data_IF_023371970078
#
_entry.id   IF_023371970078
#
_cell.length_a   1.000
_cell.length_b   1.000
_cell.length_c   1.000
_cell.angle_alpha   90.00
_cell.angle_beta   90.00
_cell.angle_gamma   90.00
#
_symmetry.space_group_name_H-M   'P 1'
#
loop_
_entity.id
_entity.type
_entity.pdbx_description
1 polymer ?
#
# COMPACT_ATOMS: atom_id res chain seq x y z
N UNK A 1 -47.24 1.63 26.99
CA UNK A 1 -46.06 1.35 27.51
C UNK A 1 -45.12 1.35 26.12
N UNK A 2 -44.46 1.99 25.92
CA UNK A 2 -43.89 1.60 24.79
C UNK A 2 -42.22 1.13 25.47
N UNK A 3 -41.86 0.11 24.80
CA UNK A 3 -40.79 -0.43 25.24
C UNK A 3 -38.99 0.74 24.03
N UNK A 4 -38.69 0.86 24.45
CA UNK A 4 -37.22 1.69 23.88
C UNK A 4 -36.68 0.17 24.42
N UNK A 5 -35.43 -0.02 22.93
CA UNK A 5 -34.59 -0.45 23.38
C UNK A 5 -33.22 -1.06 22.34
N UNK A 6 -32.68 0.51 22.36
CA UNK A 6 -31.25 -0.02 21.97
C UNK A 6 -30.44 -1.03 20.72
N UNK A 7 -30.18 0.62 19.38
CA UNK A 7 -28.79 0.37 18.34
C UNK A 7 -28.25 -0.16 19.25
N UNK A 8 -27.62 -1.49 18.62
CA UNK A 8 -26.25 -2.16 18.92
C UNK A 8 -25.49 -1.41 18.28
N UNK A 9 -24.83 -0.52 18.73
CA UNK A 9 -23.46 0.24 18.07
C UNK A 9 -22.68 -0.65 17.81
N UNK A 10 -22.58 -1.34 16.29
CA UNK A 10 -21.62 -1.81 15.86
C UNK A 10 -20.09 -2.03 15.81
N UNK A 11 -19.54 -2.18 16.81
CA UNK A 11 -18.20 -1.59 16.87
C UNK A 11 -17.37 -1.87 15.47
N UNK A 12 -16.54 -1.11 14.99
CA UNK A 12 -16.07 -1.23 13.61
C UNK A 12 -15.17 -2.70 13.81
N UNK A 13 -15.19 -3.11 12.77
CA UNK A 13 -13.57 -4.41 12.75
C UNK A 13 -12.53 -3.53 12.69
N UNK A 14 -11.29 -4.08 12.84
CA UNK A 14 -9.66 -3.41 12.19
C UNK A 14 -9.85 -2.85 11.21
N UNK A 15 -10.08 -3.63 10.01
CA UNK A 15 -10.44 -3.38 8.74
C UNK A 15 -11.42 -2.01 8.30
N UNK A 16 -12.37 -1.59 8.71
CA UNK A 16 -12.94 -1.15 8.87
C UNK A 16 -12.49 0.49 9.52
N UNK A 17 -11.96 0.08 10.51
CA UNK A 17 -10.85 1.31 11.03
C UNK A 17 -10.27 1.75 10.01
N UNK A 18 -9.41 0.82 9.69
CA UNK A 18 -8.22 0.97 8.11
C UNK A 18 -8.77 1.40 6.90
N UNK A 19 -9.89 1.17 7.08
CA UNK A 19 -10.42 2.07 5.61
C UNK A 19 -11.17 3.17 5.74
N UNK A 20 -11.52 3.63 7.40
CA UNK A 20 -11.78 4.75 8.12
C UNK A 20 -10.49 5.90 7.80
N UNK A 21 -9.55 5.42 8.16
CA UNK A 21 -8.28 6.23 8.02
C UNK A 21 -8.01 6.53 7.05
N UNK A 22 -8.18 5.75 5.96
CA UNK A 22 -7.19 5.34 4.90
C UNK A 22 -7.88 6.15 4.02
N UNK A 23 -9.28 6.37 3.49
CA UNK A 23 -10.05 7.27 2.44
C UNK A 23 -9.36 9.08 2.59
N UNK A 24 -9.36 9.39 3.92
CA UNK A 24 -8.89 10.79 4.35
C UNK A 24 -7.19 10.91 3.74
N UNK A 25 -6.47 9.94 3.94
CA UNK A 25 -5.53 10.25 3.48
C UNK A 25 -5.31 10.19 1.93
N UNK A 26 -5.89 9.72 1.02
CA UNK A 26 -6.01 9.19 -0.05
C UNK A 26 -6.66 10.51 -0.99
N UNK A 27 -7.58 11.50 0.08
CA UNK A 27 -8.28 12.66 0.01
C UNK A 27 -6.92 14.21 -0.03
N UNK A 28 -6.21 13.86 1.14
CA UNK A 28 -5.11 14.97 1.47
C UNK A 28 -4.06 14.40 0.43
N UNK A 29 -3.95 13.60 -0.37
CA UNK A 29 -3.14 13.41 -1.12
C UNK A 29 -3.60 14.25 -2.52
N UNK A 30 -4.73 14.49 -3.01
CA UNK A 30 -5.53 14.98 -3.74
C UNK A 30 -5.15 16.14 -3.25
N UNK A 31 -5.81 16.81 -2.59
CA UNK A 31 -5.23 17.83 -1.98
C UNK A 31 -4.17 18.68 -2.04
N UNK A 32 -2.95 17.74 -2.17
CA UNK A 32 -1.60 18.74 -1.91
C UNK A 32 -1.68 18.94 -3.69
N UNK A 33 -2.15 18.14 -4.73
CA UNK A 33 -1.75 18.53 -6.33
C UNK A 33 -3.10 20.05 -5.98
N UNK A 34 -4.55 19.65 -5.66
CA UNK A 34 -4.97 20.97 -5.40
C UNK A 34 -4.56 22.07 -5.24
N UNK A 35 -3.72 21.87 -4.05
CA UNK A 35 -3.02 23.24 -3.09
C UNK A 35 -1.97 24.17 -4.43
N UNK A 36 -1.29 22.95 -5.18
CA UNK A 36 -0.58 23.12 -5.81
C UNK A 36 -0.39 23.79 -7.66
N UNK A 37 -2.04 23.77 -7.89
CA UNK A 37 -2.93 24.23 -9.19
C UNK A 37 -2.58 22.90 -10.04
N UNK A 38 -2.22 21.73 -9.45
CA UNK A 38 -1.69 20.69 -10.20
C UNK A 38 -2.58 19.47 -10.79
N UNK A 39 -4.10 19.40 -9.99
CA UNK A 39 -4.71 18.33 -9.91
C UNK A 39 -5.28 18.01 -11.30
N UNK A 40 -5.55 18.66 -12.48
CA UNK A 40 -5.16 18.36 -13.86
C UNK A 40 -4.11 17.30 -14.56
N UNK A 41 -2.65 17.46 -13.83
CA UNK A 41 -1.71 16.69 -13.89
C UNK A 41 -2.12 15.39 -13.35
N UNK A 42 -2.46 15.30 -11.96
CA UNK A 42 -2.49 14.05 -11.18
C UNK A 42 -3.87 12.92 -12.65
N UNK A 43 -4.87 14.00 -12.56
CA UNK A 43 -6.05 13.35 -13.30
C UNK A 43 -5.12 12.74 -14.85
N UNK A 44 -3.85 13.96 -15.53
CA UNK A 44 -3.26 13.11 -16.26
C UNK A 44 -2.83 11.88 -16.08
N UNK A 45 -1.72 11.61 -15.28
CA UNK A 45 -1.34 10.37 -14.70
C UNK A 45 -2.09 9.13 -14.97
N UNK A 46 -2.97 9.63 -13.92
CA UNK A 46 -4.06 8.59 -13.96
C UNK A 46 -4.64 8.02 -15.07
N UNK A 47 -4.85 8.42 -16.09
CA UNK A 47 -5.26 8.23 -17.55
C UNK A 47 -4.34 8.34 -18.36
N UNK A 48 -2.97 8.81 -17.99
CA UNK A 48 -1.90 8.19 -19.81
C UNK A 48 -0.58 7.66 -19.45
N UNK A 49 -0.81 6.97 -18.41
CA UNK A 49 1.03 6.25 -17.80
C UNK A 49 2.19 7.26 -17.83
N UNK A 50 1.53 8.66 -17.84
CA UNK A 50 2.21 9.63 -17.78
C UNK A 50 3.25 9.69 -16.39
N UNK A 51 4.37 10.26 -16.09
CA UNK A 51 5.39 10.08 -15.23
C UNK A 51 4.98 11.21 -14.30
N UNK A 52 5.04 11.36 -12.82
CA UNK A 52 4.67 12.56 -12.36
C UNK A 52 6.48 13.58 -12.09
N UNK A 53 6.18 14.64 -12.98
CA UNK A 53 7.62 15.39 -13.26
C UNK A 53 7.75 16.08 -11.98
N UNK A 54 9.00 15.99 -11.45
CA UNK A 54 9.61 17.11 -9.83
C UNK A 54 8.87 17.94 -9.82
N UNK A 55 9.23 19.10 -11.25
CA UNK A 55 8.37 20.60 -11.47
C UNK A 55 7.27 20.83 -10.88
N UNK A 56 6.04 19.89 -11.19
CA UNK A 56 4.88 19.42 -10.70
C UNK A 56 4.61 20.01 -8.97
N UNK A 57 5.42 18.93 -8.72
CA UNK A 57 5.17 18.44 -6.91
C UNK A 57 6.21 19.56 -6.41
N UNK A 58 7.28 20.14 -7.13
CA UNK A 58 8.38 20.82 -6.27
C UNK A 58 9.13 20.10 -5.65
N UNK A 59 9.53 19.01 -5.61
CA UNK A 59 10.46 17.92 -4.75
C UNK A 59 10.26 16.89 -5.69
N UNK A 60 11.22 15.29 -5.20
CA UNK A 60 11.87 14.59 -6.19
C UNK A 60 9.65 13.26 -6.25
N UNK A 61 9.92 13.08 -6.98
CA UNK A 61 8.68 12.32 -7.05
C UNK A 61 8.39 11.30 -6.71
N UNK A 62 9.28 10.42 -6.34
CA UNK A 62 9.46 9.15 -5.13
C UNK A 62 8.82 9.74 -3.68
N UNK A 63 9.91 10.79 -3.25
CA UNK A 63 9.32 11.53 -2.18
C UNK A 63 8.08 11.98 -2.01
N UNK A 64 7.65 12.47 -2.99
CA UNK A 64 6.30 13.14 -2.68
C UNK A 64 4.91 12.13 -2.60
N UNK A 65 5.32 11.11 -3.54
CA UNK A 65 4.16 10.04 -3.70
C UNK A 65 4.82 8.75 -2.01
N UNK A 66 5.91 8.95 -1.58
CA UNK A 66 6.18 8.21 -0.41
C UNK A 66 5.43 8.84 1.36
N UNK A 67 5.78 10.37 0.72
CA UNK A 67 5.37 11.41 1.91
C UNK A 67 3.95 11.23 2.21
N UNK A 68 3.02 11.65 1.05
CA UNK A 68 2.00 12.10 0.65
C UNK A 68 0.76 11.49 0.51
N UNK A 69 1.20 9.69 0.58
CA UNK A 69 0.33 8.52 -0.33
C UNK A 69 0.72 7.45 0.73
N UNK A 70 2.02 6.73 0.22
CA UNK A 70 2.68 5.40 1.30
C UNK A 70 2.91 5.54 2.13
N UNK A 71 3.14 6.06 2.78
CA UNK A 71 3.30 6.50 4.53
C UNK A 71 1.99 6.50 5.23
N UNK A 72 1.45 7.31 4.47
CA UNK A 72 0.15 7.84 5.18
C UNK A 72 -0.40 6.38 5.18
N UNK A 73 -0.82 5.83 3.87
CA UNK A 73 -1.58 4.42 3.64
C UNK A 73 -1.23 3.31 4.33
N UNK A 74 0.24 3.01 4.94
CA UNK A 74 0.85 2.25 5.53
C UNK A 74 0.07 2.30 7.57
N UNK A 75 0.47 3.66 7.83
CA UNK A 75 -0.07 4.32 9.00
C UNK A 75 -1.55 4.01 9.09
N UNK A 76 -2.47 4.43 7.73
CA UNK A 76 -3.97 4.01 8.28
C UNK A 76 -3.97 2.61 8.25
N UNK A 77 -3.48 1.83 7.51
CA UNK A 77 -3.53 0.12 7.40
C UNK A 77 -3.40 -0.31 8.64
N UNK A 78 -2.68 0.34 9.47
CA UNK A 78 -2.08 0.05 11.23
C UNK A 78 -0.71 -0.37 11.01
N UNK A 79 0.05 -0.19 10.23
CA UNK A 79 1.54 -0.40 10.58
C UNK A 79 2.15 0.69 11.43
N UNK A 80 2.77 0.53 12.54
CA UNK A 80 2.89 1.37 13.79
C UNK A 80 4.18 1.73 13.81
N UNK A 81 5.41 0.91 12.92
CA UNK A 81 6.51 1.34 13.14
C UNK A 81 7.19 0.75 11.59
N UNK A 82 7.18 2.39 10.77
CA UNK A 82 7.42 2.21 9.74
C UNK A 82 9.06 2.84 9.65
N UNK A 83 9.80 1.75 8.91
CA UNK A 83 11.80 2.64 9.10
C UNK A 83 11.55 2.49 8.07
N UNK A 84 12.25 3.76 7.51
CA UNK A 84 12.83 4.47 6.01
C UNK A 84 14.12 4.17 5.84
N UNK A 85 14.53 3.48 4.69
CA UNK A 85 15.73 2.57 3.90
C UNK A 85 16.48 2.21 5.62
N UNK A 86 15.97 1.24 6.02
CA UNK A 86 17.07 -0.01 7.10
C UNK A 86 18.08 -0.30 6.22
N UNK A 87 19.49 0.65 6.98
CA UNK A 87 20.69 0.07 6.16
C UNK A 87 21.36 -1.21 6.94
N UNK A 88 20.93 -1.49 7.80
CA UNK A 88 21.03 -3.10 8.30
C UNK A 88 20.71 -4.25 7.47
N UNK A 89 19.82 -3.88 6.55
CA UNK A 89 19.03 -4.43 5.20
C UNK A 89 19.80 -4.77 3.92
N UNK A 90 20.99 -3.49 3.85
CA UNK A 90 21.60 -3.41 2.46
C UNK A 90 22.92 -4.80 2.91
N UNK A 91 22.58 -5.41 1.38
CA UNK A 91 23.50 -6.10 1.12
C UNK A 91 24.88 -5.70 0.11
N UNK A 92 26.01 -5.69 0.36
CA UNK A 92 27.38 -5.46 -0.58
C UNK A 92 27.24 -4.93 -1.91
N UNK A 93 26.03 -5.98 -2.88
CA UNK A 93 25.69 -5.87 -3.93
C UNK A 93 24.38 -4.84 -4.66
N UNK A 94 23.43 -4.86 -3.65
CA UNK A 94 22.00 -3.89 -4.01
C UNK A 94 21.72 -3.09 -2.99
N UNK A 95 20.28 -2.16 -3.60
CA UNK A 95 20.16 -1.16 -2.62
C UNK A 95 19.30 -1.72 -1.41
N UNK A 96 19.54 -0.43 -0.45
CA UNK A 96 18.32 -1.19 0.22
C UNK A 96 16.98 -0.74 0.22
N UNK A 97 15.77 -1.95 0.95
CA UNK A 97 14.40 -1.65 0.78
C UNK A 97 14.27 -0.14 1.18
N UNK A 98 13.16 0.29 0.27
CA UNK A 98 12.35 1.86 0.75
C UNK A 98 12.54 2.05 2.38
N UNK A 99 11.30 0.89 2.65
CA UNK A 99 10.91 0.77 3.56
C UNK A 99 10.94 -0.78 4.50
N UNK A 100 10.92 -0.68 5.70
CA UNK A 100 10.93 -2.00 6.46
C UNK A 100 9.34 -1.52 7.13
N UNK A 101 8.43 -2.47 7.46
CA UNK A 101 7.60 -2.41 8.60
C UNK A 101 7.05 -3.60 9.63
N UNK A 102 7.48 -3.19 10.90
CA UNK A 102 7.22 -4.23 11.91
C UNK A 102 5.73 -4.64 11.93
N UNK A 103 5.23 -5.90 11.85
CA UNK A 103 3.95 -6.39 12.55
C UNK A 103 3.96 -7.03 13.57
N UNK A 104 3.07 -7.10 13.95
CA UNK A 104 2.87 -8.22 15.32
C UNK A 104 3.01 -8.97 15.25
N UNK A 105 3.95 -9.91 14.68
CA UNK A 105 4.33 -11.41 14.01
C UNK A 105 6.22 -11.60 14.12
N UNK A 106 6.39 -12.13 15.00
CA UNK A 106 7.74 -11.99 15.05
C UNK A 106 8.40 -13.28 13.80
N UNK A 107 7.51 -13.58 13.46
CA UNK A 107 7.87 -14.94 12.74
C UNK A 107 7.70 -14.03 11.10
N UNK A 108 7.43 -12.91 11.03
CA UNK A 108 7.53 -12.62 9.65
C UNK A 108 8.22 -11.36 9.35
N UNK A 109 8.78 -10.90 7.97
CA UNK A 109 9.32 -9.98 8.35
C UNK A 109 8.65 -9.08 6.69
N UNK A 110 7.99 -8.20 6.67
CA UNK A 110 7.35 -6.94 6.02
C UNK A 110 8.17 -5.83 5.18
N UNK A 111 8.36 -5.70 4.04
CA UNK A 111 9.29 -4.86 3.12
C UNK A 111 8.96 -3.86 2.23
N UNK A 112 8.65 -2.78 1.99
CA UNK A 112 7.95 -1.81 1.32
C UNK A 112 9.00 -1.65 0.43
N UNK A 113 8.72 -1.87 -0.95
CA UNK A 113 9.55 -0.97 -2.13
C UNK A 113 8.64 0.13 -3.12
N UNK A 114 9.15 1.11 -2.38
CA UNK A 114 8.24 2.50 -2.95
C UNK A 114 8.86 2.93 -4.74
N UNK A 115 7.98 3.42 -5.16
CA UNK A 115 8.39 4.14 -6.92
C UNK A 115 7.67 5.46 -6.95
N UNK A 116 8.43 6.17 -7.65
CA UNK A 116 7.33 7.17 -7.63
C UNK A 116 6.44 6.95 -8.33
N UNK A 117 4.83 8.04 -8.13
CA UNK A 117 4.18 7.75 -8.83
C UNK A 117 4.04 7.75 -10.66
N UNK A 118 3.61 6.15 -10.81
CA UNK A 118 3.68 6.07 -12.46
C UNK A 118 2.53 5.12 -12.28
N UNK A 119 1.91 4.43 -13.13
CA UNK A 119 0.83 3.55 -12.62
C UNK A 119 1.41 2.05 -12.97
N UNK A 120 2.22 1.57 -12.00
CA UNK A 120 2.46 0.14 -12.32
C UNK A 120 1.16 -1.14 -12.77
N UNK A 121 1.86 -1.34 -13.64
CA UNK A 121 0.55 -2.45 -14.61
C UNK A 121 -0.59 -1.88 -15.13
N UNK A 122 -0.03 -0.63 -15.93
CA UNK A 122 -1.01 -0.04 -16.76
C UNK A 122 -1.13 -0.94 -18.33
N UNK A 123 0.14 -1.72 -18.59
CA UNK A 123 0.11 -2.45 -20.00
C UNK A 123 1.15 -3.48 -19.86
N UNK A 124 1.46 -4.23 -18.60
CA UNK A 124 1.93 -5.74 -18.79
C UNK A 124 1.30 -6.53 -17.81
N UNK A 125 1.29 -7.86 -17.83
CA UNK A 125 0.99 -8.60 -16.79
C UNK A 125 2.44 -8.63 -15.84
N UNK A 126 1.92 -8.86 -14.31
CA UNK A 126 2.88 -8.45 -13.51
C UNK A 126 4.26 -9.11 -13.56
N UNK A 127 4.25 -10.84 -14.72
CA UNK A 127 5.02 -10.97 -15.29
C UNK A 127 6.17 -10.39 -16.36
N UNK A 128 5.58 -9.17 -16.73
CA UNK A 128 6.76 -8.79 -17.70
C UNK A 128 7.24 -7.62 -17.05
N UNK A 129 6.76 -6.81 -15.83
CA UNK A 129 6.89 -5.54 -14.73
C UNK A 129 8.38 -5.49 -14.81
N UNK A 130 9.43 -5.46 -14.98
CA UNK A 130 10.71 -4.64 -14.40
C UNK A 130 10.87 -4.54 -13.00
N UNK A 131 9.95 -3.79 -12.23
CA UNK A 131 9.63 -3.39 -11.10
C UNK A 131 9.38 -4.99 -10.44
N UNK A 132 8.43 -5.45 -10.77
CA UNK A 132 8.32 -6.64 -10.17
C UNK A 132 9.48 -7.51 -10.26
N UNK A 133 10.21 -7.77 -11.01
CA UNK A 133 11.36 -8.67 -11.10
C UNK A 133 12.66 -7.81 -9.61
N UNK A 134 12.76 -6.81 -9.62
CA UNK A 134 13.35 -6.12 -8.57
C UNK A 134 12.73 -6.14 -7.05
N UNK A 135 11.21 -6.41 -6.88
CA UNK A 135 10.74 -7.13 -5.59
C UNK A 135 11.44 -8.51 -5.24
N UNK A 136 10.83 -9.02 -6.43
CA UNK A 136 11.23 -10.69 -6.50
C UNK A 136 12.62 -10.56 -6.37
N UNK A 137 13.75 -9.92 -6.63
CA UNK A 137 15.30 -10.06 -6.54
C UNK A 137 15.60 -9.61 -5.09
N UNK A 138 14.98 -8.64 -4.40
CA UNK A 138 14.78 -8.20 -3.02
C UNK A 138 14.53 -9.80 -1.96
N UNK A 139 13.25 -10.31 -2.29
CA UNK A 139 13.03 -11.23 -1.87
C UNK A 139 13.36 -12.61 -2.11
N UNK A 140 13.95 -13.25 -3.36
CA UNK A 140 14.49 -14.21 -3.76
C UNK A 140 16.39 -14.48 -3.27
N UNK A 141 17.13 -13.00 -2.86
CA UNK A 141 18.21 -13.16 -2.05
C UNK A 141 18.12 -13.32 -0.56
N UNK A 142 16.90 -14.42 0.09
CA UNK A 142 17.06 -14.83 1.07
C UNK A 142 17.81 -13.90 1.81
N UNK A 143 17.48 -13.10 2.59
CA UNK A 143 18.04 -11.92 3.24
C UNK A 143 19.34 -12.38 4.25
N UNK A 144 20.64 -12.12 3.56
CA UNK A 144 21.86 -13.05 3.48
C UNK A 144 22.50 -12.82 4.77
N UNK A 145 22.69 -14.22 5.70
CA UNK A 145 23.41 -14.19 6.91
C UNK A 145 22.52 -13.61 7.88
N UNK A 146 21.91 -12.23 8.43
CA UNK A 146 21.83 -11.74 9.73
C UNK A 146 20.26 -12.45 10.18
N UNK A 147 19.23 -12.84 9.51
CA UNK A 147 18.47 -13.59 9.84
C UNK A 147 18.29 -15.25 10.12
N UNK A 148 19.29 -15.56 9.43
CA UNK A 148 19.59 -16.74 9.57
C UNK A 148 20.55 -17.33 11.21
N UNK A 149 20.82 -16.68 11.88
CA UNK A 149 20.88 -16.51 13.30
C UNK A 149 19.99 -15.82 13.87
N UNK A 150 19.09 -16.24 14.25
CA UNK A 150 17.81 -16.19 15.48
C UNK A 150 16.74 -16.76 15.01
N UNK A 151 16.88 -18.21 14.29
CA UNK A 151 15.30 -19.32 14.27
C UNK A 151 14.09 -18.62 14.78
N UNK A 152 13.29 -17.66 14.77
CA UNK A 152 11.99 -17.52 14.62
C UNK A 152 11.16 -16.94 13.36
N UNK A 153 12.14 -16.29 12.26
CA UNK A 153 11.23 -15.71 11.57
C UNK A 153 11.26 -17.23 10.21
N UNK A 154 10.00 -17.73 9.41
CA UNK A 154 9.53 -18.13 9.05
C UNK A 154 9.20 -17.82 7.18
N UNK A 155 8.91 -16.59 7.39
CA UNK A 155 8.07 -16.28 5.88
C UNK A 155 9.02 -14.52 6.16
N UNK A 156 8.80 -14.44 4.43
CA UNK A 156 9.32 -13.04 4.01
C UNK A 156 7.99 -12.33 2.75
N UNK A 157 8.05 -11.63 3.60
CA UNK A 157 6.86 -10.44 2.54
C UNK A 157 7.15 -9.05 1.99
N UNK A 158 6.86 -8.94 0.88
CA UNK A 158 7.17 -7.85 0.83
C UNK A 158 5.94 -7.23 0.02
N UNK A 159 5.75 -5.74 0.03
CA UNK A 159 4.89 -4.87 -0.82
C UNK A 159 5.55 -4.33 -1.80
N UNK A 160 4.97 -4.23 -2.69
CA UNK A 160 5.62 -2.93 -4.44
C UNK A 160 4.55 -2.40 -4.13
N UNK A 161 5.00 -0.92 -4.62
CA UNK A 161 4.12 0.08 -4.60
C UNK A 161 4.26 1.60 -5.46
N UNK A 162 3.51 2.06 -6.16
CA UNK A 162 3.83 4.11 -6.38
C UNK A 162 2.76 4.71 -5.39
N UNK A 163 2.27 3.85 -4.57
CA UNK A 163 0.95 4.90 -4.08
C UNK A 163 -0.09 4.67 -4.52
N UNK A 164 -0.85 4.28 -6.28
CA UNK A 164 -1.87 3.75 -6.32
C UNK A 164 -2.36 2.21 -6.97
N UNK A 165 -0.88 1.40 -6.86
CA UNK A 165 -0.90 0.48 -6.81
C UNK A 165 -0.26 -0.56 -6.02
N UNK A 166 -0.75 -1.72 -5.64
CA UNK A 166 0.08 -2.39 -4.56
C UNK A 166 -0.08 -3.52 -4.65
N UNK A 167 0.95 -4.42 -4.68
CA UNK A 167 1.16 -5.91 -4.96
C UNK A 167 1.66 -6.41 -3.72
N UNK A 168 1.02 -7.65 -3.67
CA UNK A 168 2.03 -8.03 -2.01
C UNK A 168 2.64 -9.42 -2.74
N UNK A 169 3.37 -9.59 -2.24
CA UNK A 169 4.58 -10.85 -2.71
C UNK A 169 4.53 -11.70 -1.11
N UNK A 170 4.92 -12.65 -1.20
CA UNK A 170 4.73 -14.01 0.29
C UNK A 170 5.77 -14.92 -0.51
N UNK A 171 6.71 -15.34 0.62
CA UNK A 171 6.99 -16.82 0.70
C UNK A 171 7.81 -17.52 2.16
N UNK A 172 7.93 -18.58 2.26
CA UNK A 172 8.56 -19.46 3.26
C UNK A 172 10.25 -18.71 2.98
N UNK A 173 11.09 -18.87 4.22
CA UNK A 173 12.51 -18.57 4.47
C UNK A 173 13.22 -19.55 3.67
N UNK A 174 14.36 -19.42 2.57
CA UNK A 174 14.71 -20.87 2.11
C UNK A 174 13.97 -20.81 1.03
N UNK A 175 13.20 -20.81 0.30
CA UNK A 175 12.16 -20.62 -1.33
C UNK A 175 13.23 -19.86 -1.72
N UNK A 176 13.16 -19.71 -3.63
CA UNK A 176 13.54 -19.28 -4.15
C UNK A 176 13.14 -17.93 -4.45
N UNK A 177 11.57 -18.79 -5.11
CA UNK A 177 10.84 -17.37 -5.72
C UNK A 177 9.55 -16.74 -4.88
N UNK A 178 9.38 -15.85 -4.57
CA UNK A 178 8.27 -14.90 -4.20
C UNK A 178 7.29 -14.97 -5.01
N UNK A 179 6.03 -15.67 -4.45
CA UNK A 179 4.68 -15.37 -5.61
C UNK A 179 3.55 -14.11 -5.36
N UNK A 180 3.36 -13.30 -6.40
CA UNK A 180 2.38 -12.25 -5.72
C UNK A 180 1.03 -13.07 -5.41
N UNK A 181 0.87 -12.64 -4.07
CA UNK A 181 -0.42 -12.85 -3.41
C UNK A 181 -1.56 -12.24 -3.51
N UNK A 182 -1.66 -10.64 -3.76
CA UNK A 182 -2.50 -10.07 -3.97
C UNK A 182 -2.24 -8.51 -4.66
N UNK A 183 -3.08 -8.56 -5.87
CA UNK A 183 -2.93 -6.77 -6.22
C UNK A 183 -4.00 -5.88 -6.34
N UNK A 184 -3.61 -4.63 -5.38
CA UNK A 184 -5.11 -3.66 -5.91
C UNK A 184 -5.00 -2.31 -6.60
N UNK A 185 -5.54 -1.86 -7.16
CA UNK A 185 -5.41 -0.48 -7.16
C UNK A 185 -5.98 0.56 -6.73
N UNK A 186 -5.89 1.46 -6.09
CA UNK A 186 -6.59 2.47 -5.25
C UNK A 186 -7.10 3.97 -6.93
N UNK A 187 -6.71 3.87 -7.95
CA UNK A 187 -6.72 4.17 -8.68
C UNK A 187 -8.32 4.71 -8.57
N UNK A 188 -9.22 3.86 -8.62
CA UNK A 188 -10.57 4.07 -8.51
C UNK A 188 -11.05 5.55 -7.36
N UNK A 189 -10.16 5.23 -5.99
CA UNK A 189 -10.93 5.80 -5.25
C UNK A 189 -10.42 7.03 -5.15
N UNK A 190 -9.21 7.44 -6.06
CA UNK A 190 -8.68 8.68 -6.08
C UNK A 190 -9.27 9.29 -7.43
N UNK A 191 -9.92 9.05 -8.50
CA UNK A 191 -10.43 9.79 -9.36
C UNK A 191 -11.60 9.96 -8.41
N UNK A 192 -12.52 9.05 -7.91
CA UNK A 192 -13.41 9.49 -7.08
C UNK A 192 -13.12 10.78 -5.91
N UNK A 193 -11.92 10.89 -5.69
CA UNK A 193 -11.54 12.05 -4.79
C UNK A 193 -11.39 13.27 -5.52
N UNK A 194 -10.76 13.28 -6.75
CA UNK A 194 -10.67 14.14 -7.58
C UNK A 194 -12.01 14.66 -9.06
N UNK A 195 -12.89 13.74 -8.24
CA UNK A 195 -14.52 13.90 -9.10
C UNK A 195 -15.39 15.05 -7.75
N UNK A 196 -15.24 14.52 -6.58
CA UNK A 196 -16.09 15.02 -5.79
C UNK A 196 -15.28 16.29 -5.26
N UNK A 197 -13.92 16.86 -5.61
CA UNK A 197 -13.69 17.87 -5.42
C UNK A 197 -13.75 18.89 -6.51
N UNK A 198 -13.55 18.46 -7.55
CA UNK A 198 -14.31 19.36 -9.19
C UNK A 198 -15.61 19.67 -8.99
N UNK A 199 -15.97 18.30 -8.60
CA UNK A 199 -17.72 18.59 -8.84
C UNK A 199 -18.78 18.88 -7.80
N UNK A 200 -18.15 18.89 -6.48
CA UNK A 200 -18.79 19.19 -5.23
C UNK A 200 -20.81 18.40 -5.39
N UNK A 201 -21.07 19.00 -6.03
CA UNK A 201 -22.70 19.49 -6.69
C UNK A 201 -23.20 18.70 -7.25
N UNK A 202 -22.24 17.63 -7.78
CA UNK A 202 -22.22 16.31 -8.74
C UNK A 202 -22.24 15.14 -7.73
N UNK A 203 -21.58 15.40 -6.83
CA UNK A 203 -20.86 13.72 -6.01
C UNK A 203 -22.23 13.70 -5.14
N UNK A 204 -23.00 12.38 -4.89
CA UNK A 204 -23.58 11.85 -3.71
C UNK A 204 -23.04 12.01 -2.30
N UNK A 205 -23.87 12.26 -1.70
CA UNK A 205 -23.34 12.62 0.20
C UNK A 205 -23.22 11.56 0.22
N UNK A 206 -23.09 10.32 -0.01
CA UNK A 206 -22.92 8.94 0.17
C UNK A 206 -21.87 8.59 -0.41
N UNK A 207 -21.12 9.02 -0.62
CA UNK A 207 -19.58 8.30 -1.77
C UNK A 207 -18.73 8.30 -1.26
N UNK A 208 -18.31 8.71 0.25
CA UNK A 208 -17.67 8.71 1.53
C UNK A 208 -17.73 7.61 2.11
N UNK A 209 -18.97 7.43 2.48
CA UNK A 209 -19.41 5.69 2.95
C UNK A 209 -19.19 4.19 1.93
N UNK A 210 -19.66 4.72 1.07
CA UNK A 210 -19.64 3.48 -0.56
C UNK A 210 -17.91 3.28 -0.30
N UNK A 211 -17.39 4.13 -0.53
CA UNK A 211 -15.59 4.04 -0.88
C UNK A 211 -15.55 3.61 0.58
N UNK A 212 -15.54 4.23 1.51
CA UNK A 212 -14.78 3.48 3.26
C UNK A 212 -15.30 2.10 2.86
N UNK A 213 -16.22 1.70 2.67
CA UNK A 213 -16.97 0.01 1.87
C UNK A 213 -15.88 -0.89 1.13
N UNK A 214 -16.15 0.21 0.10
CA UNK A 214 -14.97 -0.36 -1.24
C UNK A 214 -13.71 -0.94 -0.41
N UNK A 215 -12.81 0.26 -0.09
CA UNK A 215 -11.35 -0.04 0.86
C UNK A 215 -11.51 -1.04 1.75
N UNK A 216 -12.49 -0.99 2.55
CA UNK A 216 -12.44 -2.08 3.46
C UNK A 216 -12.36 -3.68 3.11
N UNK A 217 -13.39 -3.95 1.89
CA UNK A 217 -13.32 -5.04 1.43
C UNK A 217 -12.12 -5.28 0.30
N UNK A 218 -11.26 -4.50 -0.17
CA UNK A 218 -10.48 -4.88 -1.13
C UNK A 218 -9.12 -4.29 -0.73
N UNK A 219 -8.92 -3.15 -0.03
CA UNK A 219 -7.45 -2.91 0.07
C UNK A 219 -6.91 -3.17 1.55
N UNK A 220 -7.71 -2.63 2.84
CA UNK A 220 -7.86 -3.17 4.10
C UNK A 220 -7.54 -5.02 4.55
N UNK A 221 -8.89 -5.49 3.65
CA UNK A 221 -8.47 -7.04 3.89
C UNK A 221 -7.49 -7.72 3.61
N UNK A 222 -6.68 -6.98 2.97
CA UNK A 222 -5.51 -8.00 2.09
C UNK A 222 -4.50 -7.14 2.28
N UNK A 223 -3.98 -5.84 2.85
CA UNK A 223 -3.17 -5.17 3.34
C UNK A 223 -2.34 -4.75 4.64
N UNK A 224 -3.85 -5.07 5.44
CA UNK A 224 -3.44 -4.68 6.97
C UNK A 224 -2.38 -5.57 7.60
N UNK A 225 -1.53 -5.84 8.38
CA UNK A 225 -0.69 -6.56 9.10
C UNK A 225 -1.47 -7.95 9.35
N UNK A 226 -2.11 -7.64 10.41
CA UNK A 226 -2.99 -8.82 10.29
C UNK A 226 -3.98 -9.92 9.10
N UNK A 227 -3.75 -9.49 8.26
CA UNK A 227 -4.49 -9.72 6.55
C UNK A 227 -3.31 -10.11 6.20
N UNK A 228 -2.12 -9.57 6.32
CA UNK A 228 -0.93 -10.14 5.45
C UNK A 228 -0.31 -11.32 5.96
N UNK A 229 -0.65 -11.34 7.36
CA UNK A 229 -0.14 -12.76 8.07
C UNK A 229 -1.06 -14.26 7.58
N UNK A 230 -2.43 -14.01 7.83
CA UNK A 230 -3.31 -14.64 7.35
C UNK A 230 -3.17 -15.22 6.00
N UNK A 231 -3.12 -14.34 4.87
CA UNK A 231 -2.57 -14.52 3.67
C UNK A 231 -1.50 -15.61 3.25
N UNK A 232 -0.38 -14.80 4.17
CA UNK A 232 1.02 -15.88 4.05
C UNK A 232 0.98 -17.09 4.62
N UNK A 233 0.13 -17.49 5.92
CA UNK A 233 -0.50 -18.64 6.26
C UNK A 233 -1.46 -19.30 5.82
N UNK A 234 -2.09 -19.12 5.27
CA UNK A 234 -3.10 -19.81 3.92
C UNK A 234 -2.34 -20.43 2.84
N UNK A 235 -1.54 -19.81 2.14
CA UNK A 235 -0.85 -20.17 1.14
C UNK A 235 0.47 -20.95 1.58
N UNK A 236 1.06 -20.88 2.68
CA UNK A 236 2.49 -21.36 3.00
C UNK A 236 2.51 -22.52 3.95
N UNK A 237 1.39 -22.57 4.74
CA UNK A 237 1.36 -23.14 6.47
C UNK A 237 0.92 -24.44 5.81
N UNK A 238 1.56 -25.66 5.73
CA UNK A 238 1.16 -27.28 6.04
C UNK A 238 0.48 -27.43 7.37
#
# INVERSE_FOLDING_TARGET
MTEDSWHHGSVLNADQFAAQRTLPKIQRFVEEFQDRNELSELQTILTSSARLGGNVVGQRPERFTEEFLIEPCLEALGYENIRARPSELATTNRKEPDYAVEADYEDLICLVEAKALTLLGQETTLEENSDVEQIRGYLEENFSTKYRTGLQQKYLVGILTDGVYWVLFGKPVGCSDPEPLHGISLKPTIERAIKAKQHPTQTSDSWRVEERNRLEADFSSRFSPNQVYKAILSEFSE
#
